data_IF_507415241531
#
_entry.id   IF_507415241531
#
_cell.length_a   1.000
_cell.length_b   1.000
_cell.length_c   1.000
_cell.angle_alpha   90.00
_cell.angle_beta   90.00
_cell.angle_gamma   90.00
#
_symmetry.space_group_name_H-M   'P 1'
#
loop_
_entity.id
_entity.type
_entity.pdbx_description
1 polymer ?
#
# COMPACT_ATOMS: atom_id res chain seq x y z
N UNK A 1 -1.48 8.68 -0.02
CA UNK A 1 -0.95 7.16 -0.26
C UNK A 1 1.01 7.32 -0.95
N UNK A 2 1.24 7.50 -1.45
CA UNK A 2 3.08 7.71 -1.20
C UNK A 2 3.34 8.50 -0.12
N UNK A 3 3.00 9.35 0.26
CA UNK A 3 2.81 9.77 1.75
C UNK A 3 2.43 9.33 2.57
N UNK A 4 1.58 8.26 3.01
CA UNK A 4 1.41 7.21 4.10
C UNK A 4 2.57 6.11 3.93
N UNK A 5 2.86 5.68 2.81
CA UNK A 5 3.89 4.51 2.44
C UNK A 5 5.23 5.43 3.28
N UNK A 6 5.10 6.43 3.07
CA UNK A 6 6.76 7.48 3.46
C UNK A 6 6.67 7.39 4.43
N UNK A 7 5.70 8.09 5.07
CA UNK A 7 5.18 8.23 7.06
C UNK A 7 5.55 6.78 7.72
N UNK A 8 4.89 6.11 6.76
CA UNK A 8 5.19 4.50 7.46
C UNK A 8 6.27 4.26 7.90
N UNK A 9 6.95 4.44 6.71
CA UNK A 9 8.79 3.99 6.58
C UNK A 9 9.77 4.78 7.59
N UNK A 10 9.23 6.21 7.73
CA UNK A 10 9.85 7.04 8.47
C UNK A 10 9.43 6.44 9.94
N UNK A 11 8.75 6.43 10.32
CA UNK A 11 8.26 6.18 11.47
C UNK A 11 8.81 4.58 12.01
N UNK A 12 8.64 3.83 11.03
CA UNK A 12 9.83 2.25 11.16
C UNK A 12 11.02 2.56 11.65
N UNK A 13 11.62 3.39 11.18
CA UNK A 13 12.67 3.82 11.11
C UNK A 13 13.49 4.31 12.01
N UNK A 14 12.24 5.47 12.97
CA UNK A 14 12.11 5.57 14.31
C UNK A 14 13.05 4.19 15.62
N UNK A 15 11.53 3.60 14.96
CA UNK A 15 10.92 2.42 16.15
C UNK A 15 12.58 1.55 15.59
N UNK A 16 12.85 1.15 14.54
CA UNK A 16 14.66 0.66 14.45
C UNK A 16 15.51 1.23 15.28
N UNK A 17 15.74 2.88 15.32
CA UNK A 17 16.57 3.14 15.50
C UNK A 17 16.53 3.52 17.42
N UNK A 18 15.49 3.29 17.60
CA UNK A 18 14.86 3.59 19.16
C UNK A 18 15.14 2.42 20.02
N UNK A 19 14.83 0.68 19.33
CA UNK A 19 15.69 -0.19 19.39
C UNK A 19 16.81 -0.03 19.66
N UNK A 20 17.90 -0.16 18.52
CA UNK A 20 19.15 -0.25 18.90
C UNK A 20 19.70 1.35 20.05
N UNK A 21 19.39 2.25 20.50
CA UNK A 21 19.57 2.80 21.51
C UNK A 21 19.28 2.11 22.74
N UNK A 22 18.29 1.69 22.38
CA UNK A 22 17.59 0.47 23.91
C UNK A 22 18.56 -0.28 23.79
N UNK A 23 18.85 -1.12 22.76
CA UNK A 23 20.04 -2.31 22.94
C UNK A 23 21.72 -1.92 23.41
N UNK A 24 21.72 -0.49 23.13
CA UNK A 24 22.95 -0.29 23.38
C UNK A 24 23.35 0.50 25.07
N UNK A 25 22.22 0.96 25.38
CA UNK A 25 21.50 1.14 26.85
C UNK A 25 21.37 -0.03 27.72
N UNK A 26 21.13 -0.39 27.30
CA UNK A 26 21.26 -2.09 28.21
C UNK A 26 22.56 -2.32 28.32
N UNK A 27 23.18 -2.73 27.40
CA UNK A 27 24.50 -3.22 27.46
C UNK A 27 25.01 -2.57 28.12
N UNK A 28 25.27 -1.04 28.24
CA UNK A 28 26.23 0.22 29.11
C UNK A 28 25.66 0.18 30.43
N UNK A 29 24.39 -0.36 30.72
CA UNK A 29 23.58 -0.19 32.47
C UNK A 29 24.00 -1.64 32.80
N UNK A 30 23.71 -2.88 32.23
CA UNK A 30 24.38 -3.80 32.41
C UNK A 30 25.88 -4.16 33.01
N UNK A 31 26.86 -3.24 31.95
CA UNK A 31 28.04 -3.43 32.28
C UNK A 31 28.78 -2.29 33.52
N UNK A 32 27.80 -1.27 33.94
CA UNK A 32 28.24 -0.17 34.86
C UNK A 32 28.07 -0.93 36.49
N UNK A 33 26.82 -2.10 36.49
CA UNK A 33 26.69 -2.51 37.21
C UNK A 33 27.07 -3.64 37.17
N UNK A 34 28.06 -4.09 36.63
CA UNK A 34 28.99 -5.33 36.42
C UNK A 34 30.25 -4.60 36.82
N UNK A 35 30.81 -3.71 36.75
CA UNK A 35 31.95 -2.80 36.98
C UNK A 35 32.00 -2.18 38.29
N UNK A 36 30.51 -1.70 38.89
CA UNK A 36 30.57 -1.73 39.99
C UNK A 36 30.67 -2.61 40.92
N UNK A 37 29.94 -3.89 41.00
CA UNK A 37 30.18 -4.91 41.44
C UNK A 37 31.45 -5.22 41.81
N UNK A 38 32.21 -5.36 40.43
CA UNK A 38 33.76 -5.77 40.40
C UNK A 38 34.39 -4.82 41.20
N UNK A 39 34.25 -3.51 41.22
CA UNK A 39 34.77 -2.22 42.26
C UNK A 39 34.84 -3.38 43.80
N UNK A 40 33.54 -2.97 44.23
CA UNK A 40 32.90 -3.44 45.07
C UNK A 40 33.64 -4.65 45.70
N UNK A 41 33.56 -5.15 45.46
CA UNK A 41 34.06 -6.76 45.66
C UNK A 41 35.92 -6.88 45.83
N UNK A 42 36.46 -5.68 44.71
CA UNK A 42 37.97 -5.33 45.06
C UNK A 42 38.67 -4.79 46.06
N UNK A 43 37.42 -4.01 46.53
CA UNK A 43 37.52 -2.99 47.49
C UNK A 43 37.03 -4.13 49.48
N UNK A 44 36.21 -4.78 49.15
CA UNK A 44 35.83 -5.54 50.47
C UNK A 44 36.97 -6.69 50.61
N UNK A 45 37.53 -7.26 49.68
CA UNK A 45 38.78 -7.68 50.02
C UNK A 45 39.95 -6.90 50.55
N UNK A 46 40.63 -5.79 49.60
CA UNK A 46 41.61 -5.17 50.13
C UNK A 46 41.44 -4.48 51.50
N UNK A 47 39.99 -4.24 52.08
CA UNK A 47 39.53 -3.88 53.57
C UNK A 47 39.62 -5.24 54.16
N UNK A 48 39.51 -6.55 54.00
CA UNK A 48 39.85 -7.95 55.00
C UNK A 48 41.02 -8.15 55.17
N UNK A 49 42.07 -7.55 53.46
CA UNK A 49 43.39 -7.75 53.94
C UNK A 49 43.98 -6.46 54.43
N UNK A 50 43.14 -5.60 55.20
CA UNK A 50 43.85 -4.34 56.11
C UNK A 50 43.81 -4.79 57.21
N UNK A 51 42.13 -5.63 57.59
CA UNK A 51 41.91 -6.07 58.72
C UNK A 51 43.31 -6.64 59.13
N UNK A 52 43.59 -6.40 61.02
CA UNK A 52 44.77 -7.14 61.25
C UNK A 52 44.31 -8.43 61.66
N UNK A 53 44.59 -9.65 61.60
CA UNK A 53 44.23 -11.05 61.77
C UNK A 53 45.10 -12.14 62.33
N UNK A 54 44.99 -12.93 62.85
CA UNK A 54 46.24 -14.03 63.33
C UNK A 54 47.23 -14.67 62.19
N UNK A 55 48.20 -14.07 62.55
CA UNK A 55 49.48 -14.81 61.57
C UNK A 55 49.22 -15.88 61.17
N UNK A 56 48.47 -16.75 61.41
CA UNK A 56 48.61 -18.45 61.69
C UNK A 56 47.42 -18.38 60.30
N UNK A 57 46.56 -17.97 60.15
CA UNK A 57 45.01 -18.29 59.07
C UNK A 57 45.32 -17.49 57.64
N UNK A 58 46.40 -17.03 57.55
CA UNK A 58 46.62 -16.43 55.91
C UNK A 58 47.59 -17.73 55.42
N UNK A 59 47.79 -18.85 56.15
CA UNK A 59 48.38 -19.62 55.59
C UNK A 59 47.79 -21.04 54.64
N UNK A 60 46.59 -20.79 55.10
CA UNK A 60 45.31 -21.76 54.42
C UNK A 60 44.47 -21.38 53.28
N UNK A 61 44.29 -20.07 53.10
CA UNK A 61 43.27 -19.48 52.07
C UNK A 61 44.07 -18.97 51.13
N UNK A 62 45.49 -18.81 50.85
CA UNK A 62 46.76 -18.37 49.87
C UNK A 62 47.40 -19.02 49.81
N UNK A 63 47.03 -20.16 49.21
CA UNK A 63 47.68 -20.91 48.05
C UNK A 63 47.06 -21.23 46.98
N UNK A 64 47.77 -20.85 45.39
CA UNK A 64 49.19 -20.85 45.05
C UNK A 64 49.18 -19.81 44.24
N UNK A 65 50.04 -18.84 44.05
CA UNK A 65 50.74 -18.03 43.32
C UNK A 65 51.89 -18.14 43.42
N UNK A 66 52.93 -18.60 43.01
CA UNK A 66 54.80 -18.26 42.98
C UNK A 66 55.09 -19.31 41.83
N UNK A 67 55.46 -18.98 40.25
CA UNK A 67 55.88 -19.86 39.70
C UNK A 67 56.07 -18.92 38.78
N UNK A 68 57.48 -17.83 38.93
CA UNK A 68 58.10 -17.44 38.15
C UNK A 68 57.25 -16.12 37.05
N UNK A 69 57.34 -14.70 37.43
CA UNK A 69 57.16 -13.73 36.06
C UNK A 69 55.51 -13.80 35.82
N UNK A 70 55.00 -12.48 35.83
CA UNK A 70 53.70 -12.19 35.48
C UNK A 70 52.44 -12.59 36.62
N UNK A 71 51.56 -11.42 37.07
CA UNK A 71 50.42 -11.28 37.64
C UNK A 71 49.76 -12.65 38.55
N UNK A 72 49.16 -12.06 39.97
CA UNK A 72 48.82 -12.73 40.61
C UNK A 72 47.73 -12.77 40.39
N UNK A 73 46.93 -13.96 39.61
CA UNK A 73 45.72 -14.34 39.37
C UNK A 73 44.92 -14.95 40.17
N UNK A 74 44.29 -13.62 40.88
CA UNK A 74 42.78 -14.42 42.00
C UNK A 74 41.85 -15.34 40.83
N UNK A 75 41.89 -16.69 41.26
CA UNK A 75 40.46 -17.67 40.19
C UNK A 75 39.45 -17.20 41.30
N UNK A 76 38.84 -16.36 40.91
CA UNK A 76 37.33 -16.05 41.33
C UNK A 76 36.70 -16.86 40.69
N UNK A 77 35.91 -17.20 41.24
CA UNK A 77 34.34 -18.17 41.27
C UNK A 77 33.53 -16.44 40.67
N UNK A 78 33.36 -16.21 39.82
CA UNK A 78 32.56 -14.80 39.39
C UNK A 78 30.94 -15.11 40.23
N UNK A 79 30.51 -16.51 40.74
CA UNK A 79 29.27 -16.13 41.17
C UNK A 79 29.33 -15.84 42.62
N UNK A 80 30.34 -16.50 43.35
CA UNK A 80 30.59 -16.44 45.23
C UNK A 80 31.06 -15.24 45.47
N UNK A 81 32.13 -14.13 44.38
CA UNK A 81 32.62 -13.08 45.17
C UNK A 81 32.03 -11.25 44.66
N UNK A 82 31.11 -11.52 43.40
CA UNK A 82 30.31 -10.74 43.07
C UNK A 82 29.20 -10.47 43.68
N UNK A 83 28.91 -9.53 44.37
CA UNK A 83 27.70 -9.59 45.34
C UNK A 83 26.86 -8.90 44.27
N UNK A 84 26.58 -9.67 43.42
CA UNK A 84 25.62 -8.89 42.03
C UNK A 84 24.55 -8.45 42.35
N UNK A 85 23.79 -7.07 42.66
CA UNK A 85 22.50 -6.79 43.07
C UNK A 85 21.47 -7.32 42.11
N UNK A 86 20.90 -8.52 42.33
CA UNK A 86 20.05 -9.30 40.60
C UNK A 86 18.83 -8.70 40.97
N UNK A 87 18.65 -7.97 42.07
CA UNK A 87 17.25 -6.76 41.65
C UNK A 87 17.68 -5.25 40.98
N UNK A 88 18.61 -4.89 41.28
CA UNK A 88 18.79 -3.73 40.15
C UNK A 88 18.93 -4.87 38.79
N UNK A 89 19.93 -5.79 38.32
CA UNK A 89 19.60 -6.51 37.30
C UNK A 89 17.92 -6.55 36.64
N UNK A 90 17.64 -7.47 37.36
CA UNK A 90 16.01 -7.61 36.77
C UNK A 90 15.46 -6.27 36.83
N UNK A 91 15.57 -5.17 37.61
CA UNK A 91 14.92 -3.95 37.07
C UNK A 91 14.92 -2.90 35.81
N UNK A 92 16.54 -3.18 35.45
CA UNK A 92 17.27 -2.82 34.37
C UNK A 92 16.60 -3.72 33.37
N UNK A 93 16.78 -5.25 33.19
CA UNK A 93 15.88 -6.13 32.59
C UNK A 93 14.20 -5.39 32.31
N UNK A 94 13.45 -5.64 33.38
CA UNK A 94 12.41 -4.97 33.61
C UNK A 94 11.90 -3.43 32.47
N UNK A 95 12.77 -2.75 32.79
CA UNK A 95 12.94 -1.36 32.13
C UNK A 95 12.94 -1.47 30.72
N UNK A 96 13.83 -2.72 30.09
CA UNK A 96 14.13 -2.51 28.86
C UNK A 96 12.98 -3.43 28.20
N UNK A 97 12.46 -4.34 29.00
CA UNK A 97 11.56 -5.45 28.10
C UNK A 97 10.01 -4.40 28.04
N UNK A 98 9.90 -3.25 28.84
CA UNK A 98 8.59 -2.23 28.89
C UNK A 98 8.83 -1.16 27.72
N UNK A 99 10.66 -1.01 27.44
CA UNK A 99 10.91 -0.37 26.38
C UNK A 99 10.27 -1.21 24.83
N UNK A 100 10.46 -2.47 25.16
CA UNK A 100 10.47 -3.31 23.61
C UNK A 100 8.90 -3.58 24.19
N UNK A 101 8.24 -3.47 24.53
CA UNK A 101 6.77 -3.87 24.83
C UNK A 101 5.99 -2.71 24.25
N UNK A 102 6.73 -1.07 24.58
CA UNK A 102 6.05 0.05 24.15
C UNK A 102 6.54 0.34 22.27
N UNK A 103 7.78 -0.30 22.34
CA UNK A 103 8.51 -0.13 20.46
C UNK A 103 7.46 -1.48 19.84
N UNK A 104 6.98 -2.59 20.10
CA UNK A 104 6.31 -3.63 19.64
C UNK A 104 4.84 -3.02 19.46
N UNK A 105 4.74 -2.58 20.50
CA UNK A 105 2.87 -2.20 20.19
C UNK A 105 2.95 -0.98 19.09
N UNK A 106 3.73 -0.51 19.21
CA UNK A 106 4.14 0.89 17.92
C UNK A 106 4.18 0.50 16.62
N UNK A 107 4.77 -0.57 16.96
CA UNK A 107 5.44 -1.57 14.72
C UNK A 107 3.81 -1.54 14.86
N UNK A 108 3.15 -2.67 15.70
CA UNK A 108 1.63 -3.28 15.40
C UNK A 108 0.84 -2.36 14.79
N UNK A 109 0.99 -1.10 15.51
CA UNK A 109 -0.17 0.00 14.72
C UNK A 109 0.30 0.07 13.45
N UNK A 110 0.99 0.04 13.08
CA UNK A 110 1.42 0.62 11.69
C UNK A 110 1.32 -0.58 10.57
N UNK A 111 1.42 -1.71 11.28
CA UNK A 111 0.65 -2.98 9.93
C UNK A 111 -0.59 -2.44 9.01
N UNK A 112 -1.12 -2.17 9.74
CA UNK A 112 -3.10 -1.57 9.33
C UNK A 112 -2.53 -0.47 8.07
N UNK A 113 -1.91 0.65 8.53
CA UNK A 113 -2.16 1.30 7.38
C UNK A 113 -0.58 1.18 6.35
N UNK A 114 -0.16 0.19 6.81
CA UNK A 114 0.70 -0.09 5.47
C UNK A 114 -0.12 -1.40 4.88
N UNK A 115 -0.55 -1.66 5.17
CA UNK A 115 -1.68 -2.70 4.37
C UNK A 115 -2.66 -2.35 3.50
N UNK A 116 -3.31 -0.76 4.12
CA UNK A 116 -4.16 0.05 3.29
C UNK A 116 -3.41 0.34 1.97
N UNK A 117 -2.13 1.14 2.06
CA UNK A 117 -1.28 1.77 1.80
C UNK A 117 -0.34 0.41 0.41
N UNK A 118 -0.32 -0.65 0.73
CA UNK A 118 -0.12 -1.72 -0.12
C UNK A 118 -1.19 -1.70 -0.95
N UNK A 119 -2.75 -1.87 -1.02
CA UNK A 119 -3.41 -2.30 -1.51
C UNK A 119 -3.75 -1.22 -2.22
N UNK A 120 -3.68 0.18 -1.70
CA UNK A 120 -4.04 1.52 -2.81
C UNK A 120 -3.14 1.70 -3.80
N UNK A 121 -1.87 1.14 -3.88
CA UNK A 121 -0.61 1.44 -4.10
C UNK A 121 -0.59 0.88 -5.82
N UNK A 122 -0.56 2.12 -6.47
CA UNK A 122 -0.96 1.56 -7.94
C UNK A 122 -0.04 0.38 -8.61
N UNK A 123 -0.81 -0.22 -9.40
CA UNK A 123 0.46 -0.89 -10.45
C UNK A 123 1.39 -0.10 -11.62
N UNK A 124 2.56 -0.77 -11.47
CA UNK A 124 2.85 0.18 -12.62
C UNK A 124 2.18 0.48 -14.00
N UNK A 125 1.70 -0.25 -14.72
CA UNK A 125 0.22 0.25 -15.74
C UNK A 125 -0.49 1.63 -15.31
N UNK A 126 -1.11 0.97 -14.18
CA UNK A 126 -1.68 2.53 -14.04
C UNK A 126 -0.70 3.48 -13.33
N UNK A 127 0.01 3.29 -13.05
CA UNK A 127 0.78 4.93 -13.19
C UNK A 127 1.32 5.27 -14.65
N UNK A 128 1.96 4.20 -15.45
CA UNK A 128 2.07 4.25 -16.60
C UNK A 128 0.85 4.92 -17.50
N UNK A 129 -0.16 4.69 -16.93
CA UNK A 129 -1.49 5.32 -17.62
C UNK A 129 -2.02 6.69 -17.05
N UNK A 130 -1.73 6.91 -15.86
CA UNK A 130 -1.87 8.03 -15.62
C UNK A 130 -0.79 9.01 -16.02
N UNK A 131 0.51 8.71 -16.25
CA UNK A 131 1.67 9.51 -16.33
C UNK A 131 1.27 9.52 -17.83
N UNK A 132 0.82 8.94 -18.90
CA UNK A 132 0.38 9.08 -20.23
C UNK A 132 -0.76 10.54 -20.34
N UNK A 133 -1.41 10.28 -19.55
CA UNK A 133 -2.58 11.01 -18.99
C UNK A 133 -2.33 12.31 -19.08
N UNK A 134 -1.31 12.91 -18.00
CA UNK A 134 -0.19 14.01 -17.43
C UNK A 134 0.00 14.93 -18.67
N UNK A 135 0.90 14.02 -19.60
CA UNK A 135 2.64 14.29 -20.39
C UNK A 135 1.19 14.52 -21.43
N UNK A 136 0.40 13.99 -21.81
CA UNK A 136 -0.54 14.56 -23.02
C UNK A 136 -1.11 15.78 -22.96
N UNK A 137 -1.70 15.87 -21.19
CA UNK A 137 -2.53 16.99 -21.17
C UNK A 137 -1.57 18.29 -21.52
N UNK A 138 -0.18 18.16 -20.37
CA UNK A 138 0.69 19.37 -20.63
C UNK A 138 1.12 19.40 -22.12
N UNK A 139 1.23 18.62 -23.16
CA UNK A 139 1.38 19.37 -24.31
C UNK A 139 0.37 19.84 -24.80
N UNK A 140 -1.01 19.60 -25.16
CA UNK A 140 -2.41 19.82 -25.17
C UNK A 140 -2.37 21.22 -24.95
N UNK A 141 -2.46 21.23 -23.38
CA UNK A 141 -2.67 22.57 -22.71
C UNK A 141 -1.62 23.81 -23.46
N UNK A 142 -0.71 23.93 -23.97
CA UNK A 142 -0.11 24.73 -25.39
C UNK A 142 -0.57 24.73 -26.43
N UNK A 143 -1.27 24.12 -26.74
CA UNK A 143 -1.81 24.16 -28.02
C UNK A 143 -3.39 25.03 -28.16
N UNK A 144 -3.57 26.13 -29.18
CA UNK A 144 -4.86 26.56 -29.09
C UNK A 144 -5.95 25.69 -29.52
N UNK A 145 -5.93 24.74 -29.84
CA UNK A 145 -6.92 23.46 -30.36
C UNK A 145 -5.82 22.37 -29.45
N UNK A 146 -6.85 21.62 -28.39
CA UNK A 146 -7.16 20.98 -27.77
C UNK A 146 -7.74 19.56 -28.89
N UNK A 147 -7.16 18.82 -29.50
CA UNK A 147 -7.45 18.03 -29.98
C UNK A 147 -7.10 15.83 -29.47
N UNK A 148 -8.07 15.92 -28.78
CA UNK A 148 -8.15 14.14 -28.74
C UNK A 148 -8.69 12.75 -29.17
N UNK A 149 -9.39 13.38 -30.05
CA UNK A 149 -10.42 12.91 -31.05
C UNK A 149 -10.43 13.73 -32.90
N UNK A 150 -9.88 13.06 -33.27
CA UNK A 150 -10.14 13.51 -35.02
C UNK A 150 -10.88 12.63 -35.37
N UNK A 151 -11.30 13.02 -36.73
CA UNK A 151 -11.33 11.76 -37.83
C UNK A 151 -10.26 11.54 -38.45
N UNK A 152 -9.92 10.07 -38.85
CA UNK A 152 -8.80 9.40 -39.82
C UNK A 152 -9.46 9.72 -41.19
N UNK A 153 -8.11 9.81 -42.19
CA UNK A 153 -8.41 9.57 -43.50
C UNK A 153 -9.30 8.42 -44.46
N UNK A 154 -9.85 7.46 -43.67
CA UNK A 154 -11.15 6.11 -43.59
C UNK A 154 -12.29 6.66 -43.03
N UNK A 155 -12.56 7.63 -42.15
CA UNK A 155 -13.39 8.34 -41.96
C UNK A 155 -13.86 7.99 -40.39
N UNK A 156 -12.62 6.88 -39.70
CA UNK A 156 -12.67 6.74 -38.46
C UNK A 156 -12.31 7.85 -37.28
N UNK A 157 -13.05 7.48 -36.27
CA UNK A 157 -12.77 7.94 -34.98
C UNK A 157 -10.93 7.73 -34.63
N UNK A 158 -10.23 8.81 -34.40
CA UNK A 158 -8.78 8.38 -34.04
C UNK A 158 -8.43 9.12 -32.54
N UNK A 159 -8.50 8.29 -31.91
CA UNK A 159 -8.43 8.96 -29.99
C UNK A 159 -7.56 8.69 -29.59
N UNK A 160 -7.08 10.03 -28.61
CA UNK A 160 -6.17 10.23 -28.06
C UNK A 160 -6.92 10.09 -26.48
N UNK A 161 -6.63 8.89 -26.01
CA UNK A 161 -7.03 9.04 -24.58
C UNK A 161 -6.81 9.85 -23.65
N UNK A 162 -5.19 9.26 -23.59
CA UNK A 162 -4.02 10.68 -22.83
C UNK A 162 -5.01 12.24 -22.63
N UNK A 163 -5.12 12.64 -23.94
CA UNK A 163 -5.26 13.90 -23.96
C UNK A 163 -6.78 14.20 -23.88
N UNK A 164 -7.63 13.03 -23.59
CA UNK A 164 -8.95 13.08 -23.58
C UNK A 164 -8.93 12.85 -21.88
N UNK A 165 -8.41 12.53 -21.15
CA UNK A 165 -8.52 12.08 -19.59
C UNK A 165 -8.29 13.47 -19.14
N UNK A 166 -9.82 13.33 -18.00
CA UNK A 166 -9.79 14.75 -17.57
C UNK A 166 -10.15 16.56 -17.90
N UNK A 167 -10.36 15.84 -19.49
CA UNK A 167 -11.57 16.91 -19.71
C UNK A 167 -12.78 16.25 -20.07
N UNK A 168 -13.77 17.28 -19.12
CA UNK A 168 -15.27 17.09 -19.30
C UNK A 168 -15.90 16.05 -18.35
N UNK A 169 -14.55 16.00 -17.49
CA UNK A 169 -14.95 14.96 -16.34
C UNK A 169 -14.72 13.37 -16.54
N UNK A 170 -13.53 13.20 -17.26
CA UNK A 170 -13.03 12.09 -18.20
C UNK A 170 -12.44 11.54 -17.21
N UNK A 171 -12.36 10.27 -17.12
CA UNK A 171 -11.75 9.16 -15.77
C UNK A 171 -11.38 7.99 -16.38
N UNK A 172 -11.01 7.47 -17.74
CA UNK A 172 -10.88 6.51 -18.00
C UNK A 172 -9.38 5.68 -17.53
N UNK A 173 -8.64 6.51 -17.86
CA UNK A 173 -7.33 6.20 -17.45
C UNK A 173 -7.15 5.87 -15.61
N UNK A 174 -7.40 6.87 -14.91
CA UNK A 174 -7.14 7.09 -13.80
C UNK A 174 -8.10 6.12 -13.05
N UNK A 175 -9.27 5.32 -13.72
CA UNK A 175 -10.07 4.70 -12.61
C UNK A 175 -10.44 3.34 -13.16
N UNK A 176 -10.01 3.30 -14.75
CA UNK A 176 -10.47 1.83 -15.45
C UNK A 176 -8.85 1.31 -16.01
N UNK A 177 -7.64 1.36 -15.37
CA UNK A 177 -6.65 1.13 -16.45
C UNK A 177 -5.43 0.22 -15.04
N UNK A 178 -5.05 -0.73 -15.06
CA UNK A 178 -3.96 -1.23 -15.11
C UNK A 178 -4.47 -1.42 -13.18
N UNK A 179 -5.47 -2.17 -12.95
CA UNK A 179 -6.40 -2.26 -11.06
C UNK A 179 -5.45 -3.83 -11.03
N UNK A 180 -5.68 -4.24 -9.86
CA UNK A 180 -5.26 -5.41 -9.50
C UNK A 180 -7.05 -5.66 -8.94
N UNK A 181 -7.41 -7.11 -8.60
CA UNK A 181 -9.04 -7.63 -8.28
C UNK A 181 -8.77 -6.90 -7.14
N UNK A 182 -8.10 -7.05 -5.82
CA UNK A 182 -7.95 -6.39 -4.73
C UNK A 182 -8.60 -4.91 -4.90
N UNK A 183 -7.81 -4.04 -5.55
CA UNK A 183 -7.60 -3.01 -5.94
C UNK A 183 -9.48 -2.29 -6.55
N UNK A 184 -10.11 -3.62 -7.14
CA UNK A 184 -11.25 -3.53 -7.68
C UNK A 184 -12.34 -3.59 -6.47
N UNK A 185 -12.00 -4.59 -5.72
CA UNK A 185 -12.77 -4.94 -5.18
C UNK A 185 -12.63 -3.19 -3.70
N UNK A 186 -11.42 -3.10 -3.60
CA UNK A 186 -11.55 -1.65 -2.76
C UNK A 186 -12.22 -0.47 -2.90
N UNK A 187 -11.87 -0.11 -4.30
CA UNK A 187 -13.08 0.91 -4.99
C UNK A 187 -14.79 0.96 -4.64
N UNK A 188 -15.11 -0.56 -4.51
CA UNK A 188 -16.37 -0.94 -4.56
C UNK A 188 -16.93 -0.98 -2.73
N UNK A 189 -15.82 -0.90 -1.86
CA UNK A 189 -15.52 -0.47 -0.33
C UNK A 189 -15.59 0.68 -0.29
N UNK A 190 -15.28 1.56 -1.13
CA UNK A 190 -14.71 2.95 -0.73
C UNK A 190 -15.77 3.83 -1.06
N UNK A 191 -17.10 3.63 -2.40
CA UNK A 191 -17.63 3.76 -3.07
C UNK A 191 -19.28 3.30 -3.08
N UNK A 192 -19.19 3.63 -1.14
CA UNK A 192 -20.68 2.87 -0.99
C UNK A 192 -21.70 3.55 -0.91
N UNK A 193 -22.95 3.48 -0.91
CA UNK A 193 -24.73 4.33 -0.28
C UNK A 193 -24.79 4.19 0.26
N UNK A 194 -24.64 3.43 1.26
CA UNK A 194 -24.36 3.12 3.15
C UNK A 194 -23.76 2.18 3.20
N UNK A 195 -23.56 2.07 5.02
CA UNK A 195 -22.57 1.12 5.62
C UNK A 195 -22.86 -0.32 5.53
N UNK A 196 -22.21 -1.15 6.31
CA UNK A 196 -22.67 -2.80 6.57
C UNK A 196 -24.09 -2.54 6.95
N UNK A 197 -24.92 -3.56 6.34
CA UNK A 197 -26.09 -4.12 6.82
C UNK A 197 -26.07 -6.12 6.87
N UNK A 198 -27.23 -6.53 7.42
CA UNK A 198 -27.47 -8.03 7.25
C UNK A 198 -27.91 -8.63 5.51
N UNK A 199 -28.29 -7.84 4.88
CA UNK A 199 -28.13 -7.97 3.19
C UNK A 199 -27.18 -7.35 2.84
N UNK A 200 -26.47 -6.64 3.26
CA UNK A 200 -24.65 -6.23 2.79
C UNK A 200 -23.66 -6.38 4.02
N UNK A 201 -23.10 -7.23 4.05
CA UNK A 201 -22.35 -7.60 5.49
C UNK A 201 -20.91 -6.60 5.36
N UNK A 202 -21.00 -6.05 3.83
CA UNK A 202 -19.58 -5.66 3.87
C UNK A 202 -19.79 -4.05 2.97
N UNK A 203 -21.36 -3.73 3.08
CA UNK A 203 -21.86 -2.15 2.32
C UNK A 203 -21.78 -2.32 1.62
N UNK A 204 -22.85 -1.97 1.00
CA UNK A 204 -23.94 -1.83 -0.52
C UNK A 204 -23.42 -0.90 -1.29
N UNK A 205 -22.31 -1.11 -2.20
CA UNK A 205 -21.30 -0.53 -3.11
C UNK A 205 -22.97 0.56 -3.89
N UNK A 206 -22.28 1.81 -4.51
CA UNK A 206 -22.62 2.58 -5.52
C UNK A 206 -22.64 1.97 -6.61
N UNK A 207 -21.57 1.72 -7.37
CA UNK A 207 -21.73 1.10 -8.55
C UNK A 207 -21.56 -0.18 -8.70
N UNK A 208 -22.31 -1.02 -9.91
CA UNK A 208 -23.11 -2.01 -9.86
C UNK A 208 -21.76 -3.42 -10.47
N UNK A 209 -20.55 -2.26 -10.58
CA UNK A 209 -19.09 -3.43 -10.77
C UNK A 209 -18.12 -2.34 -10.62
N UNK A 210 -17.07 -3.02 -10.46
CA UNK A 210 -15.69 -2.32 -10.59
C UNK A 210 -15.03 -3.15 -11.80
N UNK A 211 -14.20 -2.54 -12.65
CA UNK A 211 -13.73 -3.07 -13.84
C UNK A 211 -12.06 -1.98 -14.56
N UNK A 212 -11.65 -2.85 -14.94
CA UNK A 212 -10.19 -2.27 -15.56
C UNK A 212 -9.70 -2.99 -16.96
N UNK A 213 -9.05 -2.04 -17.63
CA UNK A 213 -8.47 -2.92 -18.32
C UNK A 213 -7.16 -3.00 -18.71
N UNK A 214 -6.37 -4.14 -18.85
CA UNK A 214 -5.13 -4.47 -18.47
C UNK A 214 -3.99 -3.43 -18.93
N UNK A 215 -4.30 -2.41 -19.50
CA UNK A 215 -2.91 -0.89 -19.72
C UNK A 215 -3.76 -0.32 -20.14
N UNK A 216 -3.14 0.82 -20.90
CA UNK A 216 -2.99 2.16 -21.16
C UNK A 216 -3.31 1.77 -22.79
N UNK A 217 -2.71 0.90 -23.60
CA UNK A 217 -3.06 1.00 -25.28
C UNK A 217 -3.53 0.09 -24.88
N UNK A 218 -4.21 -0.75 -24.35
CA UNK A 218 -5.79 -1.71 -24.80
C UNK A 218 -6.84 -0.74 -24.38
N UNK A 219 -6.92 0.09 -23.32
CA UNK A 219 -7.47 1.24 -23.15
C UNK A 219 -8.25 1.92 -24.05
N UNK A 220 -7.13 2.41 -24.72
CA UNK A 220 -7.34 3.62 -26.24
C UNK A 220 -7.71 2.75 -27.34
N UNK A 221 -7.12 1.26 -27.39
CA UNK A 221 -7.48 0.85 -28.43
C UNK A 221 -9.13 0.23 -29.03
N UNK A 222 -9.36 -0.15 -27.14
CA UNK A 222 -10.84 -0.66 -27.08
C UNK A 222 -11.56 0.44 -26.88
N UNK A 223 -11.42 1.78 -26.67
CA UNK A 223 -11.88 2.49 -26.20
C UNK A 223 -12.60 2.92 -27.91
N UNK A 224 -11.19 3.45 -28.62
CA UNK A 224 -11.38 3.79 -30.13
C UNK A 224 -11.94 2.77 -30.68
N UNK A 225 -12.47 1.67 -30.91
CA UNK A 225 -12.75 0.58 -31.15
C UNK A 225 -14.76 0.20 -30.98
N UNK A 226 -14.63 0.69 -30.20
CA UNK A 226 -15.96 0.85 -29.65
C UNK A 226 -17.15 2.00 -29.94
N UNK A 227 -16.07 3.44 -30.39
CA UNK A 227 -16.26 4.63 -30.87
C UNK A 227 -17.09 4.27 -32.30
N UNK A 228 -16.16 3.51 -32.95
CA UNK A 228 -16.08 3.10 -34.45
C UNK A 228 -16.97 1.95 -34.49
N UNK A 229 -16.87 1.25 -33.83
CA UNK A 229 -18.49 0.19 -34.24
C UNK A 229 -19.76 1.02 -33.62
N UNK A 230 -19.45 1.91 -32.50
CA UNK A 230 -21.05 2.58 -32.56
C UNK A 230 -21.11 4.07 -33.58
N UNK A 231 -20.29 3.90 -34.47
CA UNK A 231 -20.35 5.27 -35.23
C UNK A 231 -21.35 5.64 -35.72
N UNK A 232 -22.51 4.49 -36.45
CA UNK A 232 -23.51 5.18 -37.00
C UNK A 232 -24.74 5.44 -36.38
N UNK A 233 -24.66 4.60 -34.82
CA UNK A 233 -25.39 5.18 -33.14
C UNK A 233 -24.98 6.63 -32.98
N UNK A 234 -23.68 7.24 -32.78
CA UNK A 234 -23.44 8.04 -32.37
C UNK A 234 -23.98 9.08 -33.14
N UNK A 235 -23.65 8.65 -34.29
CA UNK A 235 -24.31 10.19 -35.39
C UNK A 235 -25.86 10.43 -35.38
N UNK A 236 -26.89 9.22 -35.21
CA UNK A 236 -27.96 8.83 -34.85
C UNK A 236 -28.66 9.56 -33.65
N UNK A 237 -27.36 9.68 -32.36
CA UNK A 237 -28.21 10.22 -31.37
C UNK A 237 -27.74 11.62 -31.41
N UNK A 238 -26.92 12.08 -32.30
CA UNK A 238 -26.22 13.67 -31.95
C UNK A 238 -27.46 14.35 -32.91
N UNK A 239 -27.80 13.71 -34.12
CA UNK A 239 -29.13 14.36 -35.56
C UNK A 239 -30.25 14.02 -34.74
N UNK A 240 -30.56 12.99 -34.20
CA UNK A 240 -31.72 12.08 -34.27
C UNK A 240 -32.75 13.18 -33.69
N UNK A 241 -33.99 13.30 -33.61
CA UNK A 241 -35.08 14.00 -32.95
C UNK A 241 -35.49 13.39 -31.59
N UNK A 242 -35.32 14.46 -30.40
CA UNK A 242 -34.72 15.29 -30.21
C UNK A 242 -33.19 15.41 -30.14
N UNK A 243 -32.71 16.11 -31.07
CA UNK A 243 -31.18 16.08 -31.41
C UNK A 243 -30.57 16.13 -29.63
N UNK A 244 -28.97 15.77 -29.56
CA UNK A 244 -28.82 15.83 -28.45
C UNK A 244 -28.60 17.46 -27.99
N UNK A 245 -28.63 17.57 -26.51
CA UNK A 245 -28.16 18.89 -25.92
C UNK A 245 -27.35 19.44 -25.43
N UNK A 246 -25.86 20.02 -25.25
CA UNK A 246 -24.80 20.40 -24.69
C UNK A 246 -24.75 19.61 -22.80
N UNK A 247 -23.94 18.57 -22.91
CA UNK A 247 -24.04 18.42 -21.90
C UNK A 247 -24.21 16.91 -21.31
N UNK A 248 -25.54 16.22 -22.45
CA UNK A 248 -26.00 14.94 -22.46
C UNK A 248 -25.25 14.09 -22.57
N UNK A 249 -25.28 12.84 -22.02
CA UNK A 249 -24.49 11.49 -21.78
C UNK A 249 -24.83 10.50 -22.29
N UNK A 250 -24.35 9.73 -23.39
CA UNK A 250 -24.79 8.54 -24.01
C UNK A 250 -23.90 7.39 -23.74
N UNK A 251 -24.36 6.54 -23.10
CA UNK A 251 -23.81 5.17 -23.21
C UNK A 251 -24.21 4.36 -24.23
N UNK A 252 -22.66 3.76 -25.04
CA UNK A 252 -22.20 3.08 -26.64
C UNK A 252 -21.84 1.71 -25.76
N UNK A 253 -22.22 0.63 -26.60
CA UNK A 253 -21.95 -0.64 -26.00
C UNK A 253 -21.10 -1.20 -27.08
N UNK A 254 -20.13 -2.06 -27.19
CA UNK A 254 -19.76 -3.37 -28.00
C UNK A 254 -18.75 -4.56 -27.32
N UNK A 255 -19.11 -5.49 -28.02
CA UNK A 255 -17.76 -6.70 -27.21
C UNK A 255 -16.56 -6.55 -28.43
N UNK A 256 -15.78 -6.76 -27.55
CA UNK A 256 -14.21 -6.69 -27.83
C UNK A 256 -14.33 -7.33 -29.13
N UNK A 257 -12.66 -7.15 -29.87
CA UNK A 257 -13.25 -8.03 -31.58
C UNK A 257 -12.69 -8.94 -31.35
N UNK A 258 -12.93 -9.60 -31.95
CA UNK A 258 -12.35 -11.25 -32.03
C UNK A 258 -12.42 -12.26 -30.79
N UNK A 259 -13.47 -11.74 -29.92
CA UNK A 259 -14.08 -13.04 -28.94
C UNK A 259 -12.71 -12.42 -27.68
N UNK A 260 -11.78 -11.75 -27.78
CA UNK A 260 -11.27 -11.58 -26.28
C UNK A 260 -11.27 -10.87 -25.47
N UNK A 261 -11.06 -10.67 -24.54
CA UNK A 261 -11.11 -9.91 -23.26
C UNK A 261 -11.14 -8.55 -22.93
N UNK A 262 -11.59 -7.88 -22.88
CA UNK A 262 -11.76 -6.57 -22.58
C UNK A 262 -10.54 -6.39 -21.31
N UNK A 263 -11.08 -7.16 -20.47
CA UNK A 263 -10.19 -6.37 -18.97
C UNK A 263 -11.20 -7.48 -17.80
N UNK A 264 -10.65 -6.99 -16.50
CA UNK A 264 -11.13 -7.71 -15.46
C UNK A 264 -12.29 -6.91 -14.97
N UNK A 265 -13.24 -7.67 -14.02
CA UNK A 265 -14.32 -6.74 -13.65
C UNK A 265 -14.48 -7.67 -12.39
N UNK A 266 -14.67 -7.15 -11.20
CA UNK A 266 -15.39 -7.48 -9.41
C UNK A 266 -17.02 -6.74 -9.89
N UNK A 267 -18.12 -7.46 -9.87
CA UNK A 267 -19.66 -7.35 -9.34
C UNK A 267 -19.79 -7.18 -7.96
N UNK A 268 -20.86 -5.66 -8.22
CA UNK A 268 -21.71 -6.13 -7.23
C UNK A 268 -22.23 -7.55 -6.16
N UNK A 269 -22.71 -7.95 -7.20
CA UNK A 269 -23.66 -9.60 -6.96
C UNK A 269 -22.44 -10.78 -7.08
N UNK A 270 -22.95 -11.43 -6.96
CA UNK A 270 -22.02 -12.64 -7.23
C UNK A 270 -22.51 -13.10 -8.98
N UNK A 271 -21.53 -13.74 -9.33
CA UNK A 271 -21.77 -13.86 -10.92
C UNK A 271 -21.82 -15.51 -11.19
N UNK A 272 -21.77 -16.17 -10.22
CA UNK A 272 -21.32 -17.57 -10.33
C UNK A 272 -22.37 -18.31 -8.90
N UNK A 273 -23.54 -18.59 -9.42
CA UNK A 273 -24.19 -18.75 -8.17
C UNK A 273 -23.91 -20.01 -7.34
N UNK A 274 -22.80 -20.57 -7.81
CA UNK A 274 -21.82 -21.71 -6.57
C UNK A 274 -20.81 -21.34 -6.05
N UNK A 275 -20.14 -20.11 -6.44
CA UNK A 275 -19.05 -19.34 -6.12
C UNK A 275 -19.79 -17.69 -5.07
N UNK A 276 -20.18 -18.07 -4.19
CA UNK A 276 -19.98 -17.08 -3.01
C UNK A 276 -19.60 -15.82 -3.15
N UNK A 277 -18.26 -16.09 -3.11
CA UNK A 277 -17.09 -15.02 -3.26
C UNK A 277 -16.75 -14.51 -4.64
N UNK A 278 -17.22 -15.17 -5.86
CA UNK A 278 -17.10 -13.99 -7.21
C UNK A 278 -17.89 -12.59 -7.22
N UNK A 279 -18.58 -12.09 -5.95
CA UNK A 279 -18.94 -10.94 -6.26
C UNK A 279 -19.07 -10.18 -4.92
N UNK A 280 -18.87 -9.02 -4.64
CA UNK A 280 -18.56 -8.26 -3.71
C UNK A 280 -19.49 -8.00 -2.15
N UNK A 281 -20.55 -8.83 -3.03
CA UNK A 281 -21.97 -8.33 -1.79
C UNK A 281 -21.51 -9.88 -0.43
N UNK A 282 -20.89 -10.83 -1.43
CA UNK A 282 -19.93 -11.83 -0.36
C UNK A 282 -19.02 -11.75 -0.07
N UNK A 283 -18.35 -11.74 -0.95
CA UNK A 283 -16.40 -11.66 -0.97
C UNK A 283 -16.08 -10.63 -0.17
N UNK A 284 -16.94 -9.36 -0.30
CA UNK A 284 -15.84 -8.26 0.30
C UNK A 284 -14.81 -7.93 -0.25
N UNK A 285 -14.00 -7.30 0.25
CA UNK A 285 -12.18 -7.61 -0.07
C UNK A 285 -11.91 -8.47 -0.64
N UNK A 286 -12.23 -9.91 -0.50
CA UNK A 286 -12.05 -10.94 -0.99
C UNK A 286 -12.92 -11.39 -2.22
N UNK A 287 -13.14 -10.44 -2.98
CA UNK A 287 -14.23 -10.93 -4.07
C UNK A 287 -13.25 -10.99 -5.51
N UNK A 288 -13.66 -11.90 -6.06
CA UNK A 288 -12.42 -12.13 -7.59
C UNK A 288 -13.40 -12.01 -8.73
N UNK A 289 -12.04 -10.81 -9.24
CA UNK A 289 -12.45 -10.44 -10.36
C UNK A 289 -12.42 -12.25 -11.70
N UNK A 290 -13.27 -11.30 -12.57
CA UNK A 290 -13.29 -12.49 -13.65
C UNK A 290 -13.06 -11.20 -15.00
N UNK A 291 -13.35 -12.34 -15.97
CA UNK A 291 -12.61 -11.70 -17.42
C UNK A 291 -13.85 -11.19 -17.91
N UNK A 292 -14.18 -10.20 -18.28
CA UNK A 292 -15.17 -9.39 -18.99
C UNK A 292 -14.86 -8.89 -20.44
N UNK A 293 -15.43 -9.35 -21.76
CA UNK A 293 -15.19 -9.14 -23.12
C UNK A 293 -16.20 -7.81 -23.77
N UNK A 294 -17.17 -6.78 -23.12
CA UNK A 294 -17.83 -5.91 -23.38
C UNK A 294 -16.93 -4.57 -22.94
N UNK A 295 -17.15 -3.40 -24.03
CA UNK A 295 -16.55 -2.41 -23.65
C UNK A 295 -17.70 -1.17 -23.87
N UNK A 296 -18.29 -0.61 -21.79
CA UNK A 296 -18.86 0.35 -22.42
C UNK A 296 -18.13 1.64 -21.94
N UNK A 297 -18.17 2.32 -23.29
CA UNK A 297 -17.96 4.08 -23.66
C UNK A 297 -19.12 5.07 -23.35
N UNK A 298 -19.11 5.72 -22.37
CA UNK A 298 -19.73 6.66 -22.39
C UNK A 298 -19.26 8.21 -22.69
N UNK A 299 -20.12 8.74 -23.71
CA UNK A 299 -19.52 10.06 -24.49
C UNK A 299 -21.02 11.03 -24.03
N UNK A 300 -20.27 12.26 -24.03
CA UNK A 300 -20.78 13.72 -23.25
C UNK A 300 -20.84 14.46 -24.61
N UNK A 301 -22.08 14.71 -25.02
CA UNK A 301 -22.07 15.48 -26.49
C UNK A 301 -22.30 17.16 -25.92
N UNK A 302 -21.04 17.58 -26.54
CA UNK A 302 -20.57 19.48 -26.85
C UNK A 302 -19.82 19.38 -28.33
N UNK A 303 -21.44 20.93 -28.34
CA UNK A 303 -21.55 21.45 -29.52
C UNK A 303 -19.98 22.26 -30.33
N UNK A 304 -19.33 22.51 -29.30
CA UNK A 304 -18.27 23.27 -29.61
C UNK A 304 -17.06 22.58 -30.09
N UNK A 305 -17.15 21.43 -30.06
CA UNK A 305 -16.17 20.36 -30.61
C UNK A 305 -16.65 19.94 -31.93
N UNK A 306 -15.39 19.36 -32.73
CA UNK A 306 -15.21 17.85 -33.61
C UNK A 306 -14.22 17.36 -33.89
N UNK A 307 -14.91 15.58 -33.58
CA UNK A 307 -16.32 15.70 -33.44
C UNK A 307 -17.37 16.35 -32.13
N UNK A 308 -18.70 16.41 -32.41
CA UNK A 308 -19.04 17.16 -31.25
C UNK A 308 -19.21 16.13 -29.70
N UNK A 309 -18.68 16.18 -29.52
CA UNK A 309 -18.50 14.97 -28.03
C UNK A 309 -17.06 15.01 -27.92
N UNK A 310 -17.32 14.42 -26.47
CA UNK A 310 -16.06 14.08 -25.45
C UNK A 310 -15.90 12.81 -24.58
N UNK A 311 -15.45 11.21 -24.56
CA UNK A 311 -15.11 10.39 -23.95
C UNK A 311 -15.01 10.76 -22.43
N UNK A 312 -16.56 10.60 -21.57
CA UNK A 312 -16.04 11.17 -20.21
C UNK A 312 -15.59 9.44 -19.35
N UNK A 313 -16.06 8.47 -20.33
CA UNK A 313 -15.32 7.00 -20.05
C UNK A 313 -15.62 6.44 -20.27
N UNK A 314 -14.59 5.26 -20.29
CA UNK A 314 -14.48 3.98 -20.96
C UNK A 314 -14.01 3.12 -20.25
N UNK A 315 -14.62 1.95 -19.70
CA UNK A 315 -14.38 0.53 -18.75
C UNK A 315 -14.94 -1.12 -19.60
N UNK A 316 -14.12 -1.94 -19.50
CA UNK A 316 -14.76 -2.89 -19.66
C UNK A 316 -16.19 -3.28 -18.60
N UNK A 317 -17.18 -4.02 -19.31
CA UNK A 317 -18.09 -4.35 -19.09
C UNK A 317 -18.79 -5.82 -19.36
N UNK A 318 -19.36 -6.08 -18.70
CA UNK A 318 -20.73 -7.34 -19.07
C UNK A 318 -20.89 -7.19 -20.84
N UNK A 319 -20.86 -8.42 -21.57
CA UNK A 319 -21.48 -8.23 -22.92
C UNK A 319 -22.62 -8.63 -22.95
#
# INVERSE_FOLDING_TARGET
MLSVLKDTADNMATILREYAEAAVDLNRDVNDELERAMLKAAKEIVEDLAKPKDPKNILGTVTSALGKGVGLILSFDVKTVLNIDTAELNRIVDTYTGILGGLTTRMEALKGPLDEAYLSAPKFEAGVARAHGFGMRSLEEFKDSQIWLKIDSNGNYDLNLGANEYSADGHSLDKHVGKTDEQLAQRLRDQQSNGPTQAWPYGKPMPSGSSAFPNYRRAEDLTEYNLNNNKAAIEAWIKGPPPAADGDVKAFYATAPNGETSGRSVSKQPVDPNDPLSGYKQGGLGAKAYDVNGIDTRIKYDSSRNPPFTVMTSMPSKS
#
